data_IF_318021462868
#
_entry.id   IF_318021462868
#
_cell.length_a   1.000
_cell.length_b   1.000
_cell.length_c   1.000
_cell.angle_alpha   90.00
_cell.angle_beta   90.00
_cell.angle_gamma   90.00
#
_symmetry.space_group_name_H-M   'P 1'
#
loop_
_entity.id
_entity.type
_entity.pdbx_description
1 polymer ?
#
# COMPACT_ATOMS: atom_id res chain seq x y z
N UNK A 1 23.75 14.29 17.04
CA UNK A 1 22.59 14.13 17.66
C UNK A 1 22.09 15.10 18.31
N UNK A 2 20.52 15.01 17.84
CA UNK A 2 19.93 15.38 19.47
C UNK A 2 19.72 14.42 20.42
N UNK A 3 20.35 15.09 21.97
CA UNK A 3 20.52 14.15 22.70
C UNK A 3 19.52 15.37 24.06
N UNK A 4 18.96 15.84 23.79
CA UNK A 4 17.98 17.12 24.80
C UNK A 4 16.32 15.86 25.01
N UNK A 5 15.34 16.87 25.71
CA UNK A 5 14.35 15.96 26.18
C UNK A 5 13.56 15.10 24.67
N UNK A 6 12.70 14.22 25.56
CA UNK A 6 11.99 13.71 24.71
C UNK A 6 11.09 13.80 23.82
N UNK A 7 10.33 15.16 23.91
CA UNK A 7 9.64 15.88 22.93
C UNK A 7 10.51 17.56 22.33
N UNK A 8 9.95 17.41 20.95
CA UNK A 8 10.99 18.95 20.09
C UNK A 8 9.62 19.50 19.40
N UNK A 9 9.45 20.75 19.62
CA UNK A 9 8.19 21.51 19.56
C UNK A 9 9.16 22.83 18.64
N UNK A 10 8.84 23.02 17.18
CA UNK A 10 8.97 23.54 16.78
C UNK A 10 8.36 24.58 16.68
N UNK A 11 9.19 26.11 16.80
CA UNK A 11 8.22 27.10 16.86
C UNK A 11 7.14 27.54 15.32
N UNK A 12 6.16 27.98 16.21
CA UNK A 12 5.28 28.26 14.66
C UNK A 12 5.71 29.20 13.19
N UNK A 13 6.41 29.68 13.96
CA UNK A 13 7.45 31.09 13.04
C UNK A 13 8.03 30.15 11.84
N UNK A 14 8.14 29.11 12.07
CA UNK A 14 8.93 28.22 11.12
C UNK A 14 8.40 27.59 10.02
N UNK A 15 7.99 28.28 8.44
CA UNK A 15 8.03 27.55 7.42
C UNK A 15 8.48 26.89 6.64
N UNK A 16 10.25 26.79 7.10
CA UNK A 16 10.94 25.75 6.09
C UNK A 16 11.38 25.06 6.50
N UNK A 17 11.16 24.13 6.50
CA UNK A 17 12.16 23.22 6.91
C UNK A 17 12.97 21.87 5.80
N UNK A 18 14.24 22.22 6.40
CA UNK A 18 15.24 21.40 4.92
C UNK A 18 15.37 19.98 5.12
N UNK A 19 15.76 19.35 3.99
CA UNK A 19 15.78 17.54 4.12
C UNK A 19 17.01 17.38 5.07
N UNK A 20 16.60 16.05 5.37
CA UNK A 20 17.36 15.14 6.66
C UNK A 20 17.45 16.15 7.92
N UNK A 21 16.27 16.80 8.21
CA UNK A 21 16.61 17.33 9.56
C UNK A 21 16.32 16.96 10.86
N UNK A 22 15.82 16.09 10.75
CA UNK A 22 15.91 15.05 11.66
C UNK A 22 16.21 13.62 11.80
N UNK A 23 17.23 13.35 9.94
CA UNK A 23 17.33 12.22 9.95
C UNK A 23 18.12 11.48 10.55
N UNK A 24 17.83 10.10 11.28
CA UNK A 24 18.71 9.53 11.95
C UNK A 24 18.68 10.13 13.57
N UNK A 25 18.21 10.92 14.00
CA UNK A 25 17.80 11.53 15.66
C UNK A 25 16.66 10.52 16.41
N UNK A 26 17.85 9.21 16.57
CA UNK A 26 17.21 7.98 17.66
C UNK A 26 17.04 8.69 19.11
N UNK A 27 17.07 9.77 19.55
CA UNK A 27 17.03 10.30 20.58
C UNK A 27 15.59 11.19 20.47
N UNK A 28 14.97 11.54 19.51
CA UNK A 28 13.66 12.24 19.17
C UNK A 28 12.47 10.99 19.43
N UNK A 29 11.77 11.31 20.50
CA UNK A 29 10.48 10.47 20.93
C UNK A 29 9.37 10.80 20.38
N UNK A 30 9.05 12.33 20.11
CA UNK A 30 8.10 12.86 19.56
C UNK A 30 8.48 14.41 19.34
N UNK A 31 7.14 14.73 18.38
CA UNK A 31 7.63 16.01 17.83
C UNK A 31 5.99 17.21 17.35
N UNK A 32 6.33 18.14 17.93
CA UNK A 32 4.81 19.67 17.48
C UNK A 32 5.72 19.61 16.20
N UNK A 33 5.30 19.51 15.06
CA UNK A 33 4.80 20.18 13.68
C UNK A 33 4.67 21.68 14.21
N UNK A 34 5.21 22.69 12.81
CA UNK A 34 4.71 24.18 13.27
C UNK A 34 3.86 24.59 12.34
N UNK A 35 2.99 25.50 12.44
CA UNK A 35 1.93 26.10 11.16
C UNK A 35 2.27 27.09 10.39
N UNK A 36 3.15 27.50 10.93
CA UNK A 36 4.22 28.45 9.58
C UNK A 36 3.68 29.80 10.01
N UNK A 37 2.52 30.01 10.85
CA UNK A 37 1.88 32.09 11.01
C UNK A 37 0.99 32.03 10.00
N UNK A 38 0.56 31.12 9.52
CA UNK A 38 -0.44 31.55 8.42
C UNK A 38 0.24 31.14 6.87
N UNK A 39 1.74 30.87 6.51
CA UNK A 39 2.00 30.43 6.12
C UNK A 39 2.39 29.02 5.53
N UNK A 40 1.76 28.67 4.47
CA UNK A 40 2.26 27.24 3.95
C UNK A 40 3.95 26.82 4.60
N UNK A 41 3.70 25.63 5.23
CA UNK A 41 5.01 25.02 5.63
C UNK A 41 5.76 24.38 4.57
N UNK A 42 6.95 24.58 4.03
CA UNK A 42 7.48 24.26 2.83
C UNK A 42 8.82 23.13 3.72
N UNK A 43 8.54 21.50 3.45
CA UNK A 43 9.34 20.51 3.66
C UNK A 43 9.94 20.18 2.67
N UNK A 44 11.32 19.80 2.92
CA UNK A 44 12.54 18.94 1.66
C UNK A 44 12.10 17.35 2.29
N UNK A 45 12.08 16.49 1.37
CA UNK A 45 12.39 14.78 1.73
C UNK A 45 13.23 14.64 3.04
N UNK A 46 13.22 13.17 3.10
CA UNK A 46 13.43 12.82 4.41
C UNK A 46 13.30 13.33 5.43
N UNK A 47 12.68 13.88 5.75
CA UNK A 47 12.56 15.15 7.07
C UNK A 47 12.70 13.96 8.82
N UNK A 48 12.29 12.41 8.70
CA UNK A 48 12.22 12.21 9.90
C UNK A 48 12.67 10.72 9.71
N UNK A 49 13.48 10.88 8.52
CA UNK A 49 13.93 9.18 7.57
C UNK A 49 15.23 8.46 8.97
N UNK A 50 14.66 7.21 9.42
CA UNK A 50 14.99 6.71 10.40
C UNK A 50 15.45 7.03 11.68
N UNK A 51 14.24 7.74 12.44
CA UNK A 51 13.82 8.04 13.69
C UNK A 51 13.08 7.03 14.47
N UNK A 52 14.27 6.11 14.41
CA UNK A 52 13.43 4.69 14.95
C UNK A 52 12.75 4.77 16.82
N UNK A 53 13.09 5.64 17.86
CA UNK A 53 12.44 6.25 18.53
C UNK A 53 11.09 7.23 18.62
N UNK A 54 11.00 7.52 17.82
CA UNK A 54 9.80 8.18 17.01
C UNK A 54 8.17 8.07 17.46
N UNK A 55 7.70 7.92 18.37
CA UNK A 55 5.86 7.46 18.57
C UNK A 55 5.04 8.33 18.22
N UNK A 56 4.73 9.09 18.51
CA UNK A 56 4.20 10.53 18.22
C UNK A 56 4.54 11.60 17.46
N UNK A 57 3.96 12.08 16.24
CA UNK A 57 3.81 13.45 15.43
C UNK A 57 2.62 14.01 15.67
N UNK A 58 2.86 15.70 15.97
CA UNK A 58 1.41 15.90 16.26
C UNK A 58 1.91 17.22 14.94
N UNK A 59 0.71 16.65 14.13
CA UNK A 59 0.42 17.96 12.74
C UNK A 59 -0.46 18.95 13.01
N UNK A 60 -0.26 20.24 13.18
CA UNK A 60 -1.20 21.26 13.05
C UNK A 60 -2.51 21.28 12.04
N UNK A 61 -3.48 22.17 12.40
CA UNK A 61 -4.74 22.08 11.82
C UNK A 61 -4.62 23.20 10.65
N UNK A 62 -3.10 23.33 10.04
CA UNK A 62 -3.08 24.02 9.01
C UNK A 62 -1.59 24.49 8.68
N UNK A 63 -1.23 25.13 7.73
CA UNK A 63 0.23 25.50 7.23
C UNK A 63 0.77 24.01 6.20
N UNK A 64 0.20 22.99 6.66
CA UNK A 64 0.93 21.92 6.38
C UNK A 64 -0.13 21.30 4.63
N UNK A 65 0.27 20.86 3.37
CA UNK A 65 -0.72 20.93 2.59
C UNK A 65 -0.31 19.55 1.59
N UNK A 66 1.01 19.04 1.98
CA UNK A 66 1.72 17.56 1.16
C UNK A 66 2.46 16.66 2.08
N UNK A 67 2.28 15.93 2.10
CA UNK A 67 3.44 14.75 2.82
C UNK A 67 4.91 14.69 2.12
N UNK A 68 6.01 14.53 2.30
CA UNK A 68 7.07 14.42 1.66
C UNK A 68 8.20 13.08 1.60
N UNK A 69 8.16 12.81 -0.05
CA UNK A 69 8.84 11.53 -0.03
C UNK A 69 9.82 10.92 1.25
N UNK A 70 9.53 9.66 1.78
CA UNK A 70 10.51 9.25 3.10
C UNK A 70 11.05 10.34 4.18
N UNK A 71 9.23 11.07 4.21
CA UNK A 71 9.06 11.71 5.68
C UNK A 71 9.24 11.27 6.98
N UNK A 72 8.66 9.83 7.15
CA UNK A 72 9.14 8.91 8.45
C UNK A 72 9.71 7.31 8.06
N UNK A 73 9.99 7.17 6.87
CA UNK A 73 10.90 5.93 6.91
C UNK A 73 11.83 5.83 7.92
N UNK A 74 11.38 3.93 7.96
CA UNK A 74 12.17 3.92 9.06
C UNK A 74 11.96 4.32 10.57
N UNK A 75 10.78 4.98 10.78
CA UNK A 75 10.68 5.04 11.98
C UNK A 75 9.87 4.20 12.70
N UNK A 76 10.45 2.92 13.56
CA UNK A 76 10.33 1.55 13.54
C UNK A 76 8.99 1.88 14.75
N UNK A 77 9.23 2.81 15.79
CA UNK A 77 8.09 2.71 16.93
C UNK A 77 7.01 3.86 16.60
N UNK A 78 6.58 4.20 15.20
CA UNK A 78 5.67 5.03 15.52
C UNK A 78 4.41 4.09 14.94
N UNK A 79 3.17 4.61 16.23
CA UNK A 79 2.13 3.22 16.55
C UNK A 79 1.29 4.07 15.58
N UNK A 80 1.10 5.40 15.60
CA UNK A 80 -0.16 5.97 15.16
C UNK A 80 0.29 7.48 14.82
N UNK A 81 -0.90 8.01 13.34
CA UNK A 81 -0.27 8.82 12.90
C UNK A 81 -1.91 9.64 12.36
N UNK A 82 -2.05 11.23 12.63
CA UNK A 82 -3.68 11.72 11.83
C UNK A 82 -2.82 12.48 10.96
N UNK A 83 -3.27 12.26 9.58
CA UNK A 83 -2.75 13.52 8.90
C UNK A 83 -4.13 14.32 8.50
N UNK A 84 -3.65 15.70 8.73
CA UNK A 84 -4.97 16.54 9.04
C UNK A 84 -5.51 16.69 7.53
N UNK A 85 -6.71 17.47 7.29
CA UNK A 85 -7.52 17.44 6.07
C UNK A 85 -6.34 18.87 5.21
N UNK A 86 -5.85 19.41 5.95
CA UNK A 86 -5.13 20.17 5.06
C UNK A 86 -3.90 19.93 4.06
N UNK A 87 -3.81 18.47 4.29
CA UNK A 87 -3.09 17.27 3.25
C UNK A 87 -3.67 17.09 2.06
N UNK A 88 -3.34 17.70 1.23
CA UNK A 88 -4.00 17.31 -0.27
C UNK A 88 -3.13 16.11 -0.76
N UNK A 89 -1.81 15.93 -0.79
CA UNK A 89 -0.56 15.15 -1.56
C UNK A 89 -0.27 14.37 -0.76
N UNK A 90 -0.21 13.25 -0.75
CA UNK A 90 1.15 12.36 -0.35
C UNK A 90 1.94 11.93 -1.35
N UNK A 91 2.88 11.37 -0.60
CA UNK A 91 4.07 10.82 -1.03
C UNK A 91 4.94 9.92 -0.90
N UNK A 92 5.86 9.12 -2.13
CA UNK A 92 6.27 7.65 -1.64
C UNK A 92 6.70 7.84 -0.71
N UNK A 93 7.18 6.65 -0.01
CA UNK A 93 8.12 5.64 1.10
C UNK A 93 7.36 6.63 2.23
N UNK A 94 6.17 7.54 2.73
CA UNK A 94 6.33 8.57 3.45
C UNK A 94 6.15 7.74 5.12
N UNK A 95 5.76 6.34 4.75
CA UNK A 95 5.56 5.44 6.05
C UNK A 95 6.19 4.05 5.60
N UNK A 96 7.18 4.04 4.59
CA UNK A 96 7.85 2.57 4.48
C UNK A 96 8.60 2.61 5.96
N UNK A 97 8.68 1.04 6.51
CA UNK A 97 9.29 0.81 7.06
C UNK A 97 8.86 0.81 8.58
N UNK A 98 7.64 1.37 9.11
CA UNK A 98 7.27 1.90 9.85
C UNK A 98 6.75 0.57 10.98
N UNK A 99 7.15 -0.22 11.26
CA UNK A 99 6.87 -1.62 11.49
C UNK A 99 5.90 -1.82 12.67
N UNK A 100 6.08 -0.69 14.15
CA UNK A 100 5.16 -0.65 14.37
C UNK A 100 3.78 0.56 14.37
N UNK A 101 3.43 0.77 13.16
CA UNK A 101 2.23 1.28 12.58
C UNK A 101 1.13 0.69 12.29
N UNK A 102 -0.07 0.98 13.17
CA UNK A 102 -1.30 0.09 13.71
C UNK A 102 -2.02 1.11 12.78
N UNK A 103 -2.43 2.35 13.38
CA UNK A 103 -3.07 3.28 13.20
C UNK A 103 -3.50 4.71 12.09
N UNK A 104 -3.81 4.34 11.44
CA UNK A 104 -3.61 5.79 10.35
C UNK A 104 -5.12 6.42 10.18
N UNK A 105 -4.97 7.81 10.28
CA UNK A 105 -5.68 8.62 9.78
C UNK A 105 -5.87 9.42 8.80
N UNK A 106 -6.39 9.14 7.83
CA UNK A 106 -5.56 9.61 6.16
C UNK A 106 -6.73 10.86 6.42
N UNK A 107 -5.88 11.86 5.39
CA UNK A 107 -6.78 13.12 5.23
C UNK A 107 -7.77 12.50 4.06
N UNK A 108 -9.20 13.74 4.52
CA UNK A 108 -10.42 13.53 3.96
C UNK A 108 -9.93 14.25 2.18
N UNK A 109 -8.93 15.18 1.78
CA UNK A 109 -8.78 15.85 0.42
C UNK A 109 -7.38 15.20 0.32
N UNK A 110 -6.68 14.40 0.59
CA UNK A 110 -6.08 13.21 -0.30
C UNK A 110 -6.43 12.20 -1.46
N UNK A 111 -5.90 12.43 -2.20
CA UNK A 111 -6.38 11.89 -3.52
C UNK A 111 -6.05 10.50 -4.52
N UNK A 112 -4.77 10.29 -3.52
CA UNK A 112 -4.20 8.63 -4.02
C UNK A 112 -3.08 7.99 -2.24
N UNK A 113 -2.99 7.05 -2.51
CA UNK A 113 -1.79 6.27 -1.55
C UNK A 113 -0.78 6.21 -2.93
N UNK A 114 0.38 6.64 -2.62
CA UNK A 114 1.54 6.98 -3.42
C UNK A 114 2.13 5.39 -3.53
N UNK A 115 3.24 5.38 -4.19
CA UNK A 115 4.01 3.75 -4.12
C UNK A 115 5.03 3.93 -3.21
N UNK A 116 5.16 2.62 -2.83
CA UNK A 116 5.67 2.26 -1.78
C UNK A 116 5.12 3.11 -0.16
N UNK A 117 3.92 3.87 0.11
CA UNK A 117 3.54 4.98 1.27
C UNK A 117 3.18 4.12 2.46
N UNK A 118 2.97 2.68 2.45
CA UNK A 118 2.75 1.77 3.70
C UNK A 118 3.97 0.68 3.80
N UNK A 119 4.59 0.74 2.46
CA UNK A 119 5.63 -0.68 2.50
C UNK A 119 6.55 -1.16 4.05
N UNK A 120 6.31 -2.81 4.46
CA UNK A 120 6.05 -2.80 5.47
C UNK A 120 6.07 -2.30 6.60
N UNK A 121 4.76 -1.30 6.62
CA UNK A 121 4.07 -1.78 7.96
C UNK A 121 3.63 -3.05 8.82
N UNK A 122 4.45 -3.58 9.21
CA UNK A 122 4.04 -5.42 9.41
C UNK A 122 3.01 -5.19 10.63
N UNK A 123 2.70 -3.93 11.14
CA UNK A 123 1.62 -4.14 12.40
C UNK A 123 0.21 -3.43 11.75
N UNK A 124 0.36 -2.92 10.74
CA UNK A 124 -1.09 -2.24 10.03
C UNK A 124 -1.70 -3.08 9.73
N UNK A 125 -2.85 -3.57 10.21
CA UNK A 125 -3.98 -4.72 9.90
C UNK A 125 -4.75 -4.27 9.29
N UNK A 126 -5.42 -2.74 9.42
CA UNK A 126 -6.29 -2.25 8.64
C UNK A 126 -6.27 -0.74 8.42
N UNK A 127 -6.60 -0.07 7.55
CA UNK A 127 -6.83 1.36 7.18
C UNK A 127 -7.91 1.57 6.20
N UNK A 128 -8.67 2.54 7.02
CA UNK A 128 -10.02 3.06 6.02
C UNK A 128 -9.58 4.34 5.02
N UNK A 129 -9.72 4.13 4.05
CA UNK A 129 -9.44 4.54 2.71
C UNK A 129 -11.21 5.34 2.60
N UNK A 130 -10.50 7.13 2.27
CA UNK A 130 -11.13 7.92 2.11
C UNK A 130 -11.85 7.81 0.45
N UNK A 131 -12.87 8.73 0.50
CA UNK A 131 -13.89 8.48 -0.83
C UNK A 131 -13.25 9.76 -1.97
N UNK A 132 -12.22 10.25 -1.09
CA UNK A 132 -11.58 10.99 -2.01
C UNK A 132 -9.95 10.25 -3.12
N UNK A 133 -10.00 9.27 -2.23
CA UNK A 133 -8.93 8.37 -2.98
C UNK A 133 -9.11 7.58 -4.27
N UNK A 134 -8.24 8.13 -5.29
CA UNK A 134 -8.76 7.55 -7.14
C UNK A 134 -7.73 6.88 -7.19
N UNK A 135 -6.71 6.69 -6.66
CA UNK A 135 -5.50 5.90 -7.22
C UNK A 135 -4.74 4.94 -6.35
N UNK A 136 -4.33 3.60 -5.69
CA UNK A 136 -3.76 2.88 -5.14
C UNK A 136 -2.00 2.98 -5.95
N UNK A 137 -1.29 3.47 -5.96
CA UNK A 137 0.36 3.61 -6.72
C UNK A 137 1.09 1.60 -6.06
N UNK A 138 1.97 1.43 -6.90
CA UNK A 138 2.62 0.32 -7.05
C UNK A 138 3.51 0.10 -5.36
N UNK A 139 3.24 -1.27 -5.10
CA UNK A 139 4.05 -1.63 -3.84
C UNK A 139 3.67 -0.59 -2.60
N UNK A 140 2.26 -0.12 -2.46
CA UNK A 140 1.76 0.93 -1.93
C UNK A 140 1.61 0.55 -0.40
N UNK A 141 1.29 -1.26 -0.15
CA UNK A 141 1.22 -2.24 1.29
C UNK A 141 1.77 -2.79 1.38
N UNK A 142 2.89 -3.00 -0.27
CA UNK A 142 3.99 -4.42 -0.36
C UNK A 142 4.39 -4.46 1.50
N UNK A 143 4.62 -5.99 1.78
CA UNK A 143 4.67 -6.79 2.99
C UNK A 143 4.05 -5.94 4.56
N UNK A 144 3.18 -5.39 3.99
CA UNK A 144 2.06 -4.96 5.24
C UNK A 144 1.19 -5.64 5.94
N UNK A 145 0.82 -5.99 6.94
CA UNK A 145 0.13 -6.40 7.97
C UNK A 145 -1.33 -6.58 7.75
N UNK A 146 -1.63 -5.96 6.95
CA UNK A 146 -3.33 -6.06 6.01
C UNK A 146 -3.60 -7.50 6.53
N UNK A 147 -5.07 -7.41 7.40
CA UNK A 147 -5.96 -8.90 7.15
C UNK A 147 -6.71 -8.19 5.78
N UNK A 148 -7.41 -7.03 5.78
CA UNK A 148 -8.65 -7.01 4.92
C UNK A 148 -8.56 -5.00 4.77
N UNK A 149 -8.91 -4.75 3.28
CA UNK A 149 -9.33 -3.65 2.75
C UNK A 149 -9.86 -3.55 2.32
N UNK A 150 -11.08 -2.14 2.15
CA UNK A 150 -11.92 -1.68 1.50
C UNK A 150 -11.28 -0.75 0.55
N UNK A 151 -11.87 -0.69 -0.85
CA UNK A 151 -11.51 -0.42 -1.61
C UNK A 151 -12.73 0.47 -2.02
N UNK A 152 -12.32 2.55 -1.80
CA UNK A 152 -13.57 2.86 -2.34
C UNK A 152 -13.83 3.01 -3.60
N UNK A 153 -15.66 3.64 -3.59
CA UNK A 153 -16.29 4.09 -5.22
C UNK A 153 -15.41 5.21 -6.18
N UNK A 154 -14.28 5.23 -5.83
CA UNK A 154 -13.43 7.02 -6.55
C UNK A 154 -12.44 6.45 -7.36
N UNK A 155 -11.90 4.96 -6.33
CA UNK A 155 -10.56 4.58 -6.85
C UNK A 155 -10.80 3.74 -8.21
N UNK A 156 -10.15 4.53 -9.45
CA UNK A 156 -9.92 4.13 -10.59
C UNK A 156 -8.63 3.07 -11.15
N UNK A 157 -7.72 2.43 -10.24
CA UNK A 157 -6.73 2.15 -10.66
C UNK A 157 -6.33 2.18 -9.31
N UNK A 158 -5.57 0.75 -9.36
CA UNK A 158 -4.83 -0.31 -8.30
C UNK A 158 -3.80 -0.83 -9.31
N UNK A 159 -2.38 -0.18 -8.89
CA UNK A 159 -0.91 -1.26 -9.49
C UNK A 159 -1.07 -2.28 -9.03
N UNK A 160 -0.65 -3.68 -9.99
CA UNK A 160 -0.48 -4.81 -9.72
C UNK A 160 0.56 -5.19 -8.41
N UNK A 161 1.14 -4.48 -8.16
CA UNK A 161 1.84 -4.93 -6.79
C UNK A 161 1.49 -4.07 -5.82
N UNK A 162 0.06 -3.74 -5.60
CA UNK A 162 -0.22 -2.91 -4.52
C UNK A 162 -0.64 -3.26 -3.21
N UNK A 163 -0.77 -4.37 -3.13
CA UNK A 163 -0.69 -5.64 -2.24
C UNK A 163 -0.18 -6.68 -1.98
N UNK A 164 1.24 -6.60 -2.59
CA UNK A 164 2.18 -7.82 -2.52
C UNK A 164 2.99 -8.36 -1.78
N UNK A 165 2.83 -9.18 -1.10
CA UNK A 165 3.52 -9.82 0.25
C UNK A 165 2.81 -9.79 1.52
N UNK A 166 1.21 -9.06 1.32
CA UNK A 166 0.57 -9.02 2.56
C UNK A 166 0.19 -10.17 2.92
N UNK A 167 0.92 -10.92 3.27
CA UNK A 167 0.59 -12.54 3.69
C UNK A 167 -0.33 -12.52 4.94
N UNK A 168 -1.06 -11.81 4.99
CA UNK A 168 -1.86 -12.02 6.35
C UNK A 168 -3.49 -11.58 5.64
N UNK A 169 -3.33 -11.41 3.96
CA UNK A 169 -4.75 -10.15 3.39
C UNK A 169 -5.31 -11.07 2.92
N UNK A 170 -6.62 -11.71 3.44
CA UNK A 170 -7.65 -12.41 3.06
C UNK A 170 -8.64 -11.52 2.12
N UNK A 171 -8.81 -10.61 2.28
CA UNK A 171 -9.97 -10.04 1.60
C UNK A 171 -9.75 -9.17 1.42
N UNK A 172 -10.58 -8.78 -0.06
CA UNK A 172 -10.38 -7.36 -0.38
C UNK A 172 -11.88 -7.01 -1.14
N UNK A 173 -12.24 -6.11 -0.04
CA UNK A 173 -13.61 -5.56 -0.41
C UNK A 173 -13.85 -4.49 -1.31
N UNK A 174 -14.71 -4.56 -2.25
CA UNK A 174 -15.03 -3.23 -2.95
C UNK A 174 -16.26 -2.77 -3.46
N UNK A 175 -16.11 -1.10 -2.67
CA UNK A 175 -17.42 -0.52 -2.86
C UNK A 175 -18.25 -0.91 -3.55
N UNK A 176 -19.72 -1.20 -3.90
CA UNK A 176 -20.90 -1.32 -4.38
C UNK A 176 -20.75 -0.29 -6.12
N UNK A 177 -20.80 0.87 -5.37
CA UNK A 177 -20.85 2.05 -6.23
C UNK A 177 -19.68 2.24 -6.83
N UNK A 178 -18.19 1.63 -7.04
CA UNK A 178 -17.41 1.62 -7.55
C UNK A 178 -17.29 0.75 -9.08
N UNK A 179 -17.19 1.88 -10.05
CA UNK A 179 -17.49 1.58 -11.58
C UNK A 179 -16.32 1.06 -12.71
N UNK A 180 -15.32 0.96 -11.77
CA UNK A 180 -14.09 0.03 -12.01
C UNK A 180 -13.90 -1.58 -12.39
N UNK A 181 -14.01 -1.27 -10.44
CA UNK A 181 -13.81 -2.80 -9.51
C UNK A 181 -15.02 -3.29 -9.05
N UNK A 182 -15.34 -4.92 -9.08
CA UNK A 182 -15.99 -5.14 -7.94
C UNK A 182 -14.98 -6.05 -7.26
N UNK A 183 -15.61 -6.90 -6.22
CA UNK A 183 -14.98 -7.71 -5.44
C UNK A 183 -16.47 -9.14 -5.21
N UNK A 184 -15.80 -10.26 -5.46
CA UNK A 184 -16.55 -11.16 -4.94
C UNK A 184 -15.46 -12.18 -4.17
N UNK A 185 -16.07 -13.48 -3.71
CA UNK A 185 -15.55 -13.52 -2.42
C UNK A 185 -13.89 -12.83 -1.82
N UNK A 186 -14.18 -11.95 -1.47
CA UNK A 186 -12.20 -11.17 -1.43
C UNK A 186 -12.02 -10.97 -2.47
N UNK A 187 -11.98 -11.63 -3.51
CA UNK A 187 -11.14 -11.28 -4.90
C UNK A 187 -11.83 -10.25 -5.81
N UNK A 188 -10.65 -9.61 -6.68
CA UNK A 188 -10.99 -8.26 -7.10
C UNK A 188 -10.32 -8.56 -8.42
N UNK A 189 -12.18 -7.66 -9.40
CA UNK A 189 -12.42 -8.25 -10.59
C UNK A 189 -12.46 -6.86 -10.94
N UNK A 190 -12.04 -6.29 -12.54
CA UNK A 190 -12.47 -5.21 -13.30
C UNK A 190 -14.07 -5.35 -13.87
N UNK A 191 -14.73 -4.66 -13.06
CA UNK A 191 -16.75 -4.55 -13.64
C UNK A 191 -16.74 -4.88 -14.99
N UNK A 192 -15.71 -4.06 -15.89
CA UNK A 192 -16.19 -4.02 -16.80
C UNK A 192 -15.79 -5.09 -18.01
N UNK A 193 -14.37 -6.12 -18.06
CA UNK A 193 -14.30 -6.78 -18.43
C UNK A 193 -14.41 -8.10 -17.92
N UNK A 194 -14.72 -8.25 -16.51
CA UNK A 194 -14.61 -9.68 -15.58
C UNK A 194 -13.10 -9.89 -15.61
N UNK A 195 -12.29 -9.23 -15.63
CA UNK A 195 -10.72 -9.98 -15.49
C UNK A 195 -10.38 -9.68 -13.84
N UNK A 196 -9.81 -10.81 -14.00
CA UNK A 196 -9.27 -11.07 -12.52
C UNK A 196 -7.75 -10.10 -12.65
N UNK A 197 -8.28 -9.38 -11.07
CA UNK A 197 -7.20 -7.51 -11.21
C UNK A 197 -6.21 -8.84 -10.48
N UNK A 198 -6.89 -9.00 -8.86
CA UNK A 198 -5.59 -9.15 -7.71
C UNK A 198 -6.73 -10.12 -6.80
N UNK A 199 -6.01 -11.01 -6.48
CA UNK A 199 -6.16 -12.34 -5.60
C UNK A 199 -5.52 -12.04 -4.32
N UNK A 200 -6.12 -11.82 -2.80
CA UNK A 200 -5.54 -11.85 -1.69
C UNK A 200 -4.41 -12.75 -1.36
N UNK A 201 -3.06 -12.45 -0.62
CA UNK A 201 -1.81 -13.48 -0.52
C UNK A 201 -2.28 -14.60 0.15
N UNK A 202 -3.23 -14.29 1.75
CA UNK A 202 -3.60 -15.32 1.84
C UNK A 202 -5.11 -16.27 1.54
N UNK A 203 -5.22 -16.23 0.69
CA UNK A 203 -6.76 -16.69 0.10
C UNK A 203 -6.62 -18.91 -0.25
N UNK A 204 -5.13 -18.73 -0.53
CA UNK A 204 -4.80 -19.99 -0.96
C UNK A 204 -5.17 -21.11 0.37
N UNK A 205 -5.06 -20.72 1.58
CA UNK A 205 -5.16 -21.26 2.73
C UNK A 205 -6.74 -21.62 2.87
N UNK A 206 -7.57 -20.81 2.80
CA UNK A 206 -9.17 -21.19 2.00
C UNK A 206 -9.39 -21.72 1.14
N UNK A 207 -8.88 -22.40 0.14
CA UNK A 207 -9.06 -23.17 -1.10
C UNK A 207 -9.64 -22.75 -2.26
N UNK A 208 -8.74 -21.91 -2.53
CA UNK A 208 -9.11 -21.26 -3.99
C UNK A 208 -8.95 -22.43 -5.19
N UNK A 209 -9.92 -22.28 -6.12
CA UNK A 209 -10.01 -23.00 -7.24
C UNK A 209 -9.62 -22.51 -8.25
N UNK A 210 -8.15 -22.46 -8.78
CA UNK A 210 -7.70 -21.72 -9.59
C UNK A 210 -7.83 -21.70 -10.93
N UNK A 211 -8.49 -23.31 -11.19
CA UNK A 211 -9.09 -23.35 -12.65
C UNK A 211 -10.25 -23.06 -13.02
N UNK A 212 -10.67 -22.86 -11.95
CA UNK A 212 -12.45 -22.15 -11.91
C UNK A 212 -12.34 -20.91 -12.13
N UNK A 213 -11.45 -20.17 -11.23
CA UNK A 213 -10.60 -18.89 -11.58
C UNK A 213 -10.69 -18.21 -13.05
N UNK A 214 -9.59 -18.78 -13.43
CA UNK A 214 -9.08 -19.25 -14.89
C UNK A 214 -10.02 -19.40 -16.07
N UNK A 215 -11.22 -20.41 -15.77
CA UNK A 215 -12.12 -20.75 -16.50
C UNK A 215 -12.98 -19.34 -16.66
N UNK A 216 -13.47 -18.76 -15.89
CA UNK A 216 -14.45 -17.58 -16.26
C UNK A 216 -13.88 -16.42 -16.52
N UNK A 217 -12.96 -16.14 -16.30
CA UNK A 217 -12.62 -14.84 -16.31
C UNK A 217 -10.74 -14.68 -16.89
N UNK A 218 -10.77 -13.65 -17.40
CA UNK A 218 -9.26 -13.21 -18.15
C UNK A 218 -8.36 -12.79 -16.99
N UNK A 219 -7.14 -12.72 -17.16
CA UNK A 219 -6.54 -12.60 -15.56
C UNK A 219 -5.43 -11.28 -15.98
N UNK A 220 -5.37 -10.22 -15.50
CA UNK A 220 -4.24 -9.29 -15.61
C UNK A 220 -2.96 -9.78 -15.30
N UNK A 221 -1.81 -8.11 -15.71
CA UNK A 221 -0.28 -8.78 -14.94
C UNK A 221 -0.66 -8.94 -13.39
N UNK A 222 0.44 -9.56 -13.07
CA UNK A 222 0.30 -9.45 -11.50
C UNK A 222 -1.22 -10.34 -10.53
N UNK A 223 -1.83 -10.55 -11.01
CA UNK A 223 -3.24 -11.14 -10.45
C UNK A 223 -3.12 -11.90 -9.35
N UNK A 224 -1.90 -12.91 -9.08
CA UNK A 224 -1.63 -14.05 -8.05
C UNK A 224 -0.08 -13.80 -7.81
N UNK A 225 0.13 -12.62 -7.64
CA UNK A 225 1.57 -12.29 -7.43
C UNK A 225 1.65 -12.38 -5.87
N UNK A 226 2.80 -13.31 -5.23
CA UNK A 226 2.88 -13.46 -4.08
C UNK A 226 1.87 -14.35 -3.09
N UNK A 227 0.83 -15.24 -4.09
CA UNK A 227 -0.28 -15.75 -3.15
C UNK A 227 0.44 -17.32 -2.91
N UNK A 228 0.34 -17.15 -1.38
CA UNK A 228 0.79 -18.85 -0.84
C UNK A 228 0.13 -20.04 -0.97
N UNK A 229 0.55 -21.00 -0.91
CA UNK A 229 -0.28 -22.35 -0.60
C UNK A 229 -0.51 -22.58 -1.92
N UNK A 230 -0.25 -22.18 -3.18
CA UNK A 230 -0.82 -22.90 -4.22
C UNK A 230 0.35 -23.80 -4.73
N UNK A 231 -0.12 -24.99 -4.72
CA UNK A 231 1.10 -26.12 -5.28
C UNK A 231 0.71 -26.21 -6.70
N UNK A 232 -0.19 -26.49 -7.34
CA UNK A 232 -0.78 -26.88 -8.80
C UNK A 232 -1.56 -25.69 -9.13
N UNK A 233 -1.04 -25.87 -10.58
CA UNK A 233 -1.81 -24.86 -11.75
C UNK A 233 -2.68 -25.41 -12.52
N UNK A 234 -3.62 -25.56 -12.96
CA UNK A 234 -4.07 -26.17 -14.32
C UNK A 234 -4.25 -24.80 -14.83
N UNK A 235 -4.21 -24.42 -16.14
CA UNK A 235 -4.66 -23.26 -16.79
C UNK A 235 -5.26 -23.94 -18.01
N UNK A 236 -7.16 -23.62 -17.95
CA UNK A 236 -7.70 -24.40 -18.97
C UNK A 236 -7.81 -23.82 -19.96
N UNK A 237 -7.97 -24.98 -20.94
CA UNK A 237 -8.36 -24.83 -22.44
C UNK A 237 -9.45 -23.45 -22.55
N UNK A 238 -8.57 -22.99 -23.80
CA UNK A 238 -9.71 -21.79 -23.79
C UNK A 238 -8.59 -19.74 -24.04
N UNK A 239 -7.75 -20.83 -22.73
CA UNK A 239 -6.55 -19.39 -22.12
C UNK A 239 -5.52 -19.54 -23.30
N UNK A 240 -5.57 -18.26 -24.19
CA UNK A 240 -4.67 -18.10 -25.17
C UNK A 240 -3.28 -16.85 -24.90
N UNK A 241 -3.38 -16.58 -23.45
CA UNK A 241 -2.13 -15.69 -23.14
C UNK A 241 -2.26 -15.78 -21.78
N UNK A 242 -1.12 -15.64 -21.07
CA UNK A 242 -0.58 -15.55 -19.92
C UNK A 242 -0.02 -14.34 -19.83
N UNK A 243 -0.14 -13.24 -18.74
CA UNK A 243 0.24 -11.90 -18.95
C UNK A 243 1.68 -12.37 -17.72
N UNK A 244 2.47 -10.98 -18.44
CA UNK A 244 3.55 -10.42 -17.50
C UNK A 244 3.24 -10.68 -16.28
N UNK A 245 4.25 -11.50 -15.22
CA UNK A 245 4.43 -11.73 -13.75
C UNK A 245 2.04 -12.44 -12.84
N UNK A 246 2.08 -12.59 -13.94
CA UNK A 246 0.67 -13.20 -13.12
C UNK A 246 0.59 -13.99 -12.31
N UNK A 247 1.33 -15.35 -12.20
CA UNK A 247 1.80 -16.00 -11.59
C UNK A 247 3.07 -15.83 -10.62
N UNK A 248 3.99 -14.79 -10.71
CA UNK A 248 5.33 -13.98 -9.79
C UNK A 248 5.00 -14.34 -8.64
N UNK A 249 6.24 -15.23 -7.82
CA UNK A 249 6.35 -15.39 -6.61
C UNK A 249 5.13 -16.65 -5.84
N UNK A 250 4.93 -17.37 -6.70
CA UNK A 250 4.18 -18.81 -6.70
C UNK A 250 5.36 -19.80 -5.70
N UNK A 251 6.03 -19.16 -4.51
CA UNK A 251 7.03 -20.09 -4.14
C UNK A 251 6.65 -21.28 -3.66
N UNK A 252 5.20 -21.51 -3.34
CA UNK A 252 4.70 -23.08 -3.51
C UNK A 252 4.53 -23.73 -4.15
N UNK A 253 4.74 -23.33 -5.71
CA UNK A 253 4.55 -23.89 -6.75
C UNK A 253 5.15 -25.39 -7.30
N UNK A 254 4.52 -26.61 -7.80
CA UNK A 254 5.37 -27.08 -7.71
C UNK A 254 5.39 -27.94 -9.23
N UNK A 255 3.91 -27.50 -9.63
CA UNK A 255 3.63 -28.37 -11.50
C UNK A 255 2.74 -26.98 -12.18
N UNK A 256 2.77 -26.85 -13.20
CA UNK A 256 1.93 -26.17 -14.16
C UNK A 256 1.27 -27.16 -15.37
N UNK A 257 0.27 -27.05 -15.33
CA UNK A 257 -0.50 -27.74 -16.63
C UNK A 257 -1.13 -26.28 -18.00
N UNK A 258 -0.62 -26.42 -18.96
CA UNK A 258 -0.77 -25.80 -19.85
C UNK A 258 -1.42 -26.15 -21.09
N UNK A 259 -2.60 -25.46 -21.68
CA UNK A 259 -3.57 -25.77 -22.05
C UNK A 259 -2.55 -25.91 -23.81
N UNK A 260 -3.11 -26.62 -24.49
CA UNK A 260 -3.29 -26.43 -25.71
C UNK A 260 -3.48 -25.53 -27.05
N UNK A 261 -4.53 -24.07 -26.71
CA UNK A 261 -4.72 -23.42 -27.01
C UNK A 261 -3.75 -22.09 -26.45
N UNK A 262 -2.87 -22.53 -25.73
CA UNK A 262 -1.54 -21.00 -25.45
C UNK A 262 -0.86 -20.95 -26.12
N UNK A 263 -0.87 -19.52 -26.78
CA UNK A 263 -0.19 -18.61 -27.87
C UNK A 263 0.96 -18.09 -27.17
N UNK A 264 0.36 -17.37 -25.81
CA UNK A 264 1.69 -16.99 -25.48
C UNK A 264 2.19 -17.04 -24.11
N UNK A 265 3.28 -16.67 -23.24
CA UNK A 265 3.02 -16.11 -22.11
C UNK A 265 4.77 -15.09 -21.92
N UNK A 266 3.72 -13.96 -20.84
CA UNK A 266 4.77 -12.59 -20.57
C UNK A 266 5.67 -13.33 -19.83
N UNK A 267 6.68 -12.25 -19.61
CA UNK A 267 7.87 -11.75 -19.03
C UNK A 267 7.70 -12.31 -17.30
N UNK A 268 8.35 -13.26 -16.88
CA UNK A 268 8.55 -13.33 -15.63
C UNK A 268 6.83 -14.43 -15.02
N UNK A 269 6.13 -14.64 -16.03
CA UNK A 269 5.11 -15.30 -15.81
C UNK A 269 4.40 -16.38 -14.42
N UNK A 270 5.72 -17.09 -14.48
CA UNK A 270 6.36 -18.07 -13.09
C UNK A 270 7.19 -17.50 -12.48
N UNK A 271 8.17 -16.47 -12.56
CA UNK A 271 9.41 -16.50 -11.57
C UNK A 271 9.29 -16.89 -10.53
N UNK A 272 10.36 -16.85 -9.38
CA UNK A 272 10.46 -17.17 -8.00
C UNK A 272 9.46 -18.35 -8.05
#
# INVERSE_FOLDING_TARGET
>A
GYDGDESFILPDSVCVLGGYLFSGCESLTSIVLPTGDGTAVSADMYLFDGCVNLTSVTFPQSGWTKLVSYMFRDCTSLESIAIPDTVTTSATYAFDGCTSLERVTLSQSMTSIQSYMFRNCVSLKSINLTSAITSIGSEAFLGSGLEYIVIPQNVKTISGKAFADCVNLTEVLVDGLNATFRSEDGIVYNRTTGALVFVPSAMADVGIDVEELLLNNGITAYAFYGVTGIEHITVPEGVTSIPANAFYGLKSMKSVTLPSTLQSIGNYAFAY
#
